data_IF_738313465100
#
_entry.id   IF_738313465100
#
_cell.length_a   1.000
_cell.length_b   1.000
_cell.length_c   1.000
_cell.angle_alpha   90.00
_cell.angle_beta   90.00
_cell.angle_gamma   90.00
#
_symmetry.space_group_name_H-M   'P 1'
#
loop_
_entity.id
_entity.type
_entity.pdbx_description
1 polymer ?
#
# COMPACT_ATOMS: atom_id res chain seq x y z
N UNK A 1 12.35 13.44 -4.07
CA UNK A 1 13.51 12.61 -3.38
C UNK A 1 12.64 11.21 -2.67
N UNK A 2 13.85 10.00 -2.37
CA UNK A 2 12.79 8.85 -1.76
C UNK A 2 13.17 8.73 -0.86
N UNK A 3 12.38 8.24 -0.07
CA UNK A 3 11.55 8.05 1.17
C UNK A 3 11.21 7.02 1.91
N UNK A 4 11.62 6.84 3.37
CA UNK A 4 11.55 4.92 3.35
C UNK A 4 10.17 4.99 3.76
N UNK A 5 9.50 4.03 3.29
CA UNK A 5 7.94 3.64 3.57
C UNK A 5 8.30 1.73 4.18
N UNK A 6 7.29 2.07 5.27
CA UNK A 6 7.11 0.42 5.70
C UNK A 6 5.66 0.04 5.23
N UNK A 7 6.26 -1.38 4.52
CA UNK A 7 5.05 -2.11 4.74
C UNK A 7 4.75 -3.20 5.39
N UNK A 8 3.26 -3.09 5.37
CA UNK A 8 3.06 -3.91 6.21
C UNK A 8 2.01 -5.48 5.59
N UNK A 9 2.78 -6.89 5.07
CA UNK A 9 2.29 -7.42 4.08
C UNK A 9 0.99 -8.17 4.76
N UNK A 10 0.25 -8.08 4.09
CA UNK A 10 -1.10 -9.09 4.99
C UNK A 10 -1.15 -10.55 3.73
N UNK A 11 -0.53 -11.64 4.43
CA UNK A 11 -0.81 -12.93 3.75
C UNK A 11 -1.70 -13.55 4.60
N UNK A 12 -2.65 -14.94 4.04
CA UNK A 12 -3.04 -15.63 4.83
C UNK A 12 -2.52 -16.54 5.52
N UNK A 13 -2.46 -17.00 6.75
CA UNK A 13 -1.29 -17.70 7.36
C UNK A 13 -2.02 -19.30 7.55
N UNK A 14 -3.02 -19.47 7.17
CA UNK A 14 -4.13 -20.38 7.20
C UNK A 14 -5.38 -20.71 8.05
N UNK A 15 -6.03 -21.78 8.72
CA UNK A 15 -6.97 -21.70 9.60
C UNK A 15 -6.85 -22.26 11.21
N UNK A 16 -7.47 -21.77 11.78
CA UNK A 16 -7.23 -21.63 13.12
C UNK A 16 -7.78 -22.63 13.27
N UNK A 17 -7.82 -23.15 15.09
CA UNK A 17 -8.44 -24.28 15.57
C UNK A 17 -10.36 -24.47 15.33
N UNK A 18 -10.65 -23.55 15.44
CA UNK A 18 -11.88 -22.96 15.19
C UNK A 18 -12.75 -23.24 13.84
N UNK A 19 -12.02 -22.87 12.89
CA UNK A 19 -11.99 -22.59 11.85
C UNK A 19 -12.04 -21.20 11.22
N UNK A 20 -11.66 -20.01 11.68
CA UNK A 20 -11.40 -18.85 11.01
C UNK A 20 -9.84 -18.96 10.84
N UNK A 21 -9.94 -17.93 9.70
CA UNK A 21 -8.94 -17.57 8.45
C UNK A 21 -7.76 -16.61 9.30
N UNK A 22 -6.58 -17.41 9.56
CA UNK A 22 -5.00 -16.47 9.69
C UNK A 22 -5.24 -15.50 9.37
N UNK A 23 -4.14 -14.43 9.63
CA UNK A 23 -3.41 -13.43 8.87
C UNK A 23 -1.80 -13.72 9.26
N UNK A 24 -1.05 -13.78 8.47
CA UNK A 24 0.36 -13.80 9.22
C UNK A 24 0.58 -12.33 7.94
N UNK A 25 1.35 -11.51 9.21
CA UNK A 25 1.80 -10.08 9.12
C UNK A 25 3.09 -10.09 8.50
N UNK A 26 3.85 -9.30 8.00
CA UNK A 26 5.17 -9.19 7.70
C UNK A 26 5.59 -7.91 7.22
N UNK A 27 6.85 -6.93 7.87
CA UNK A 27 7.31 -5.88 7.85
C UNK A 27 8.03 -5.83 7.00
N UNK A 28 8.26 -5.03 6.04
CA UNK A 28 9.77 -4.61 5.18
C UNK A 28 9.48 -3.33 5.19
N UNK A 29 11.20 -2.34 4.93
CA UNK A 29 10.98 -1.05 4.39
C UNK A 29 11.66 -0.96 3.09
N UNK A 30 11.32 -0.16 2.65
CA UNK A 30 11.23 0.38 1.24
C UNK A 30 11.88 1.76 1.14
N UNK A 31 12.26 2.23 -0.05
CA UNK A 31 13.07 3.66 -0.74
C UNK A 31 11.52 3.58 -1.69
N UNK A 32 10.93 4.73 -1.69
CA UNK A 32 9.92 4.85 -2.73
C UNK A 32 9.68 6.43 -2.48
N UNK A 33 8.63 7.01 -3.10
CA UNK A 33 7.88 7.80 -3.32
C UNK A 33 6.71 7.90 -3.12
N UNK A 34 6.19 9.22 -2.15
CA UNK A 34 4.73 9.29 -1.62
C UNK A 34 4.23 10.11 -1.89
N UNK A 35 3.10 10.42 -2.60
CA UNK A 35 2.00 11.95 -2.41
C UNK A 35 0.87 11.75 -1.93
N UNK A 36 0.20 12.87 -1.74
CA UNK A 36 -1.18 12.84 -0.97
C UNK A 36 -1.73 13.72 -2.46
N UNK A 37 -2.46 12.71 -3.41
CA UNK A 37 -3.26 12.83 -4.51
C UNK A 37 -4.85 13.95 -4.14
N UNK A 38 -5.04 13.97 -2.62
CA UNK A 38 -6.68 14.69 -2.11
C UNK A 38 -7.20 14.33 -1.05
N UNK A 39 -7.79 15.34 -0.61
CA UNK A 39 -9.11 15.35 0.62
C UNK A 39 -10.19 15.33 0.29
N UNK A 40 -11.22 14.30 1.06
CA UNK A 40 -12.53 14.25 0.54
C UNK A 40 -13.20 14.18 2.18
N UNK A 41 -13.84 15.39 2.50
CA UNK A 41 -14.71 15.28 3.70
C UNK A 41 -16.33 14.57 3.53
N UNK A 42 -16.13 14.18 4.10
CA UNK A 42 -17.46 13.07 4.59
C UNK A 42 -18.39 13.90 5.13
N UNK A 43 -19.46 14.77 4.82
CA UNK A 43 -20.83 15.24 5.56
C UNK A 43 -21.11 14.52 6.77
N UNK A 44 -21.24 13.42 6.75
CA UNK A 44 -22.12 12.26 7.31
C UNK A 44 -21.51 12.30 9.01
N UNK A 45 -20.13 12.22 9.21
CA UNK A 45 -19.38 11.34 10.37
C UNK A 45 -18.15 12.26 10.47
N UNK A 46 -18.16 13.40 9.48
CA UNK A 46 -16.64 14.37 10.33
C UNK A 46 -14.98 13.69 9.80
N UNK A 47 -15.77 12.49 8.76
CA UNK A 47 -14.13 11.78 8.44
C UNK A 47 -13.73 12.49 7.21
N UNK A 48 -12.37 13.19 7.13
CA UNK A 48 -11.61 12.99 5.87
C UNK A 48 -10.97 12.19 5.17
N UNK A 49 -11.36 11.73 3.89
CA UNK A 49 -11.03 10.22 3.48
C UNK A 49 -10.14 11.11 2.63
N UNK A 50 -8.73 10.78 3.10
CA UNK A 50 -7.46 10.67 2.63
C UNK A 50 -7.25 9.98 1.55
N UNK A 51 -6.80 10.77 -0.13
CA UNK A 51 -6.51 9.76 -0.60
C UNK A 51 -4.94 9.91 -0.77
N UNK A 52 -4.06 8.80 -1.23
CA UNK A 52 -2.58 9.16 -1.74
C UNK A 52 -2.28 7.86 -3.00
N UNK A 53 -0.86 8.25 -3.24
CA UNK A 53 -0.54 7.00 -4.42
C UNK A 53 1.00 7.23 -3.72
N UNK A 54 1.51 6.13 -3.96
CA UNK A 54 2.37 5.33 -3.76
C UNK A 54 3.55 4.72 -4.98
N UNK A 55 5.00 5.21 -5.47
CA UNK A 55 5.39 4.91 -6.38
C UNK A 55 6.75 3.88 -5.73
N UNK A 56 6.67 2.93 -5.79
CA UNK A 56 7.49 1.55 -4.98
C UNK A 56 8.57 1.15 -6.34
N UNK A 57 9.84 0.47 -5.74
CA UNK A 57 11.19 0.03 -6.90
C UNK A 57 10.30 -0.67 -7.35
N UNK A 58 10.95 -1.62 -9.04
CA UNK A 58 9.92 -2.68 -9.21
C UNK A 58 10.80 -3.95 -8.34
N UNK A 59 9.69 -4.80 -8.28
CA UNK A 59 10.08 -6.49 -7.19
C UNK A 59 9.64 -5.99 -6.11
N UNK A 60 9.36 -5.03 -5.90
CA UNK A 60 8.52 -4.61 -4.48
C UNK A 60 7.05 -5.67 -4.25
N UNK A 61 6.97 -6.37 -3.36
CA UNK A 61 5.74 -7.50 -3.29
C UNK A 61 4.92 -6.69 -2.65
N UNK A 62 3.98 -6.19 -2.66
CA UNK A 62 2.80 -5.46 -2.54
C UNK A 62 1.24 -5.91 -3.38
N UNK A 63 0.17 -6.06 -2.43
CA UNK A 63 -0.85 -6.30 -2.97
C UNK A 63 -2.47 -5.50 -2.24
N UNK A 64 -3.46 -5.63 -2.38
CA UNK A 64 -4.98 -5.25 -2.18
C UNK A 64 -4.84 -4.95 -0.31
N UNK A 65 -4.69 -6.39 0.14
CA UNK A 65 -4.76 -6.43 1.64
C UNK A 65 -3.71 -5.68 2.52
N UNK A 66 -2.35 -5.20 2.05
CA UNK A 66 -1.15 -4.69 2.57
C UNK A 66 -1.81 -3.36 2.89
N UNK A 67 -0.79 -2.79 4.01
CA UNK A 67 -1.31 -1.24 4.38
C UNK A 67 0.81 -0.96 4.46
N UNK A 68 1.01 0.41 4.35
CA UNK A 68 2.04 0.95 4.05
C UNK A 68 1.83 2.37 5.50
N UNK A 69 3.16 2.31 5.75
CA UNK A 69 3.13 3.53 6.73
C UNK A 69 4.36 4.37 6.14
N UNK A 70 3.73 6.13 5.94
CA UNK A 70 4.71 6.92 5.20
C UNK A 70 4.94 8.15 6.08
N UNK A 71 5.76 8.64 6.73
CA UNK A 71 5.34 10.00 7.44
C UNK A 71 4.43 10.27 8.55
N UNK A 72 4.39 8.54 9.34
CA UNK A 72 4.03 8.34 10.50
C UNK A 72 2.73 8.03 10.64
N UNK A 73 1.96 7.78 9.30
CA UNK A 73 0.61 8.18 8.56
C UNK A 73 0.86 5.93 8.33
N UNK A 74 -0.37 6.04 8.63
CA UNK A 74 -1.01 4.58 7.89
C UNK A 74 -1.88 4.54 6.98
N UNK A 75 -1.98 3.68 5.60
CA UNK A 75 -2.34 4.30 4.24
C UNK A 75 -2.68 2.70 4.46
N UNK A 76 -3.66 2.15 3.59
CA UNK A 76 -4.29 0.99 3.31
C UNK A 76 -4.43 1.14 1.43
N UNK A 77 -3.79 -0.11 0.51
CA UNK A 77 -3.61 0.05 -0.88
C UNK A 77 -5.22 -0.16 -1.23
N UNK A 78 -5.66 0.84 -2.18
CA UNK A 78 -6.50 0.90 -2.64
C UNK A 78 -7.12 0.43 -4.34
N UNK A 79 -7.12 -0.83 -4.25
CA UNK A 79 -7.53 -1.35 -4.96
C UNK A 79 -5.81 -2.28 -5.90
N UNK A 80 -5.81 -2.68 -6.95
CA UNK A 80 -4.64 -3.48 -7.71
C UNK A 80 -3.61 -2.49 -8.08
N UNK A 81 -2.22 -2.89 -6.96
CA UNK A 81 -1.18 -2.51 -7.81
C UNK A 81 -0.66 -2.37 -9.06
N UNK A 82 -0.48 -1.14 -9.64
CA UNK A 82 0.30 -1.43 -11.09
C UNK A 82 1.73 -1.78 -11.45
N UNK A 83 1.92 -2.71 -12.04
CA UNK A 83 3.70 -3.08 -12.43
C UNK A 83 3.48 -2.04 -13.73
N UNK A 84 4.73 -1.10 -13.48
CA UNK A 84 5.00 -0.24 -14.82
C UNK A 84 6.26 -0.38 -15.50
N UNK A 85 6.05 -1.04 -16.70
CA UNK A 85 7.61 -1.29 -17.17
C UNK A 85 8.07 -0.57 -18.66
N UNK A 86 9.09 -0.28 -18.58
CA UNK A 86 10.20 0.20 -19.65
C UNK A 86 9.24 -0.13 -20.80
N UNK A 87 9.19 0.22 -21.76
CA UNK A 87 8.71 0.18 -23.14
C UNK A 87 9.59 -0.24 -24.30
N UNK A 88 10.81 0.03 -24.27
CA UNK A 88 12.25 0.05 -25.05
C UNK A 88 12.86 -1.82 -24.59
N UNK A 89 12.95 -1.92 -23.13
CA UNK A 89 12.99 -3.31 -22.52
C UNK A 89 12.24 -4.30 -21.92
N UNK A 90 11.39 -3.96 -21.74
CA UNK A 90 9.84 -4.51 -21.21
C UNK A 90 10.70 -5.37 -19.60
N UNK A 91 11.17 -4.66 -18.89
CA UNK A 91 11.65 -4.67 -17.74
C UNK A 91 10.88 -4.51 -16.86
N UNK A 92 10.20 -4.29 -15.89
CA UNK A 92 9.74 -3.70 -14.44
C UNK A 92 10.52 -2.57 -14.01
N UNK A 93 9.89 -1.08 -14.04
CA UNK A 93 10.69 -0.13 -13.85
C UNK A 93 10.37 0.63 -12.22
N UNK A 94 8.91 0.42 -12.29
CA UNK A 94 8.36 0.86 -10.90
C UNK A 94 6.83 -0.23 -10.33
N UNK A 95 6.36 -0.14 -9.54
CA UNK A 95 4.96 0.06 -8.75
C UNK A 95 4.36 0.89 -8.43
N UNK A 96 2.90 1.15 -9.07
CA UNK A 96 2.51 2.01 -8.73
C UNK A 96 1.51 1.41 -7.40
N UNK A 97 0.89 2.64 -6.45
CA UNK A 97 -0.17 2.29 -5.52
C UNK A 97 -1.56 2.98 -5.49
N UNK A 98 -2.82 3.20 -5.29
CA UNK A 98 -3.02 4.31 -4.64
C UNK A 98 -3.23 3.69 -3.34
N UNK A 99 -3.77 4.76 -2.13
CA UNK A 99 -3.73 4.34 -1.09
C UNK A 99 -5.09 5.02 -0.17
N UNK A 100 -5.71 4.62 0.40
CA UNK A 100 -6.18 5.46 1.65
C UNK A 100 -6.12 5.65 2.66
N UNK A 101 -6.20 6.81 3.79
CA UNK A 101 -5.21 6.53 4.81
C UNK A 101 -6.32 5.75 5.79
N UNK A 102 -5.88 4.94 6.56
CA UNK A 102 -6.51 4.09 7.73
C UNK A 102 -7.07 5.01 8.95
N UNK A 103 -7.82 4.81 9.18
CA UNK A 103 -8.35 5.47 10.31
C UNK A 103 -8.06 5.01 11.74
#
# INVERSE_FOLDING_TARGET
>A
MNLPITIVRRAAGGVDQYGDDTVTETTSVVYGHFEQTGATETDSDNIARLNGRVWLPAGTTIGPADQITVHGDTWEIDGQPAVWTDPRTGAADHIEARTVRSQ
#
